data_IF_940647368961
#
_entry.id   IF_940647368961
#
_cell.length_a   1.000
_cell.length_b   1.000
_cell.length_c   1.000
_cell.angle_alpha   90.00
_cell.angle_beta   90.00
_cell.angle_gamma   90.00
#
_symmetry.space_group_name_H-M   'P 1'
#
loop_
_entity.id
_entity.type
_entity.pdbx_description
1 polymer ?
#
# COMPACT_ATOMS: atom_id res chain seq x y z
N UNK A 1 -10.96 15.58 11.37
CA UNK A 1 -10.54 14.26 11.00
C UNK A 1 -9.17 13.98 12.47
N UNK A 2 -9.20 12.64 13.21
CA UNK A 2 -8.01 12.68 13.76
C UNK A 2 -6.87 12.11 12.94
N UNK A 3 -5.76 12.80 13.50
CA UNK A 3 -4.09 12.62 12.99
C UNK A 3 -3.66 11.41 13.07
N UNK A 4 -3.92 10.65 13.97
CA UNK A 4 -3.47 9.06 14.09
C UNK A 4 -4.54 7.96 13.12
N UNK A 5 -5.60 8.70 12.75
CA UNK A 5 -5.77 7.58 11.38
C UNK A 5 -5.20 7.08 10.42
N UNK A 6 -4.08 8.24 9.85
CA UNK A 6 -3.21 7.69 8.90
C UNK A 6 -1.96 7.77 9.20
N UNK A 7 -1.33 7.55 9.98
CA UNK A 7 -0.05 6.71 10.48
C UNK A 7 0.00 5.34 11.24
N UNK A 8 1.17 4.83 10.94
CA UNK A 8 1.77 3.49 11.17
C UNK A 8 1.84 3.39 12.89
N UNK A 9 1.53 2.82 13.53
CA UNK A 9 1.52 2.58 14.90
C UNK A 9 2.23 1.32 15.50
N UNK A 10 2.48 0.40 14.47
CA UNK A 10 2.78 -1.19 14.81
C UNK A 10 3.61 -1.39 14.82
N UNK A 11 4.43 -2.69 14.89
CA UNK A 11 5.67 -3.65 15.03
C UNK A 11 6.44 -3.50 13.65
N UNK A 12 7.15 -3.60 12.94
CA UNK A 12 7.47 -3.84 12.22
C UNK A 12 7.40 -5.13 11.53
N UNK A 13 7.39 -5.47 10.52
CA UNK A 13 7.70 -6.59 9.59
C UNK A 13 8.91 -7.02 9.33
N UNK A 14 9.40 -8.19 9.20
CA UNK A 14 10.31 -9.15 9.18
C UNK A 14 11.02 -8.82 7.98
N UNK A 15 10.28 -8.04 7.27
CA UNK A 15 10.68 -7.50 5.48
C UNK A 15 12.31 -6.59 6.14
N UNK A 16 11.26 -5.68 6.98
CA UNK A 16 12.54 -4.50 7.15
C UNK A 16 13.30 -4.62 8.52
N UNK A 17 13.59 -5.79 8.84
CA UNK A 17 15.21 -6.40 8.93
C UNK A 17 15.92 -6.75 8.60
N UNK A 18 15.63 -6.90 7.19
CA UNK A 18 17.07 -7.24 6.10
C UNK A 18 17.61 -5.55 5.49
N UNK A 19 18.94 -5.82 5.19
CA UNK A 19 20.01 -4.83 4.80
C UNK A 19 19.14 -3.73 3.74
N UNK A 20 18.60 -4.17 2.86
CA UNK A 20 17.84 -3.17 1.81
C UNK A 20 16.47 -3.88 1.36
N UNK A 21 16.18 -2.67 0.13
CA UNK A 21 14.62 -2.85 -0.35
C UNK A 21 14.68 -4.43 -1.11
N UNK A 22 16.11 -4.26 -1.80
CA UNK A 22 15.90 -5.55 -2.99
C UNK A 22 16.25 -7.15 -2.23
N UNK A 23 16.80 -7.09 -1.43
CA UNK A 23 16.69 -8.32 -0.38
C UNK A 23 14.87 -8.74 0.53
N UNK A 24 14.77 -7.63 0.43
CA UNK A 24 13.51 -7.35 1.31
C UNK A 24 12.56 -7.75 0.63
N UNK A 25 12.36 -7.49 -0.87
CA UNK A 25 11.29 -7.83 -1.93
C UNK A 25 11.60 -9.08 -2.43
N UNK A 26 12.88 -9.48 -2.85
CA UNK A 26 13.08 -11.09 -2.80
C UNK A 26 12.63 -12.13 -1.89
N UNK A 27 12.45 -11.48 -0.30
CA UNK A 27 12.10 -12.67 0.65
C UNK A 27 10.60 -12.22 1.11
N UNK A 28 9.85 -11.34 0.30
CA UNK A 28 8.43 -11.55 -0.03
C UNK A 28 7.89 -12.68 0.14
N UNK A 29 6.87 -13.17 1.14
CA UNK A 29 6.59 -14.27 1.20
C UNK A 29 4.53 -14.06 1.48
N UNK A 30 4.23 -13.30 1.10
CA UNK A 30 2.90 -12.91 1.21
C UNK A 30 1.76 -13.90 1.11
N UNK A 31 0.16 -14.00 1.33
CA UNK A 31 -0.74 -14.18 1.39
C UNK A 31 -1.74 -12.84 0.79
N UNK A 32 -2.33 -12.92 -0.14
CA UNK A 32 -3.92 -12.19 -0.65
C UNK A 32 -4.97 -12.64 0.66
N UNK A 33 -5.29 -11.36 1.18
CA UNK A 33 -6.51 -11.38 1.96
C UNK A 33 -7.82 -11.21 1.67
N UNK A 34 -7.36 -9.57 0.39
CA UNK A 34 -8.59 -9.71 0.26
C UNK A 34 -8.02 -8.60 -1.21
N UNK A 35 -8.69 -8.38 -2.57
CA UNK A 35 -8.58 -7.45 -3.52
C UNK A 35 -9.43 -6.66 -3.56
N UNK A 36 -9.37 -5.18 -3.54
CA UNK A 36 -9.87 -4.63 -3.44
C UNK A 36 -10.64 -3.52 -4.65
N UNK A 37 -9.74 -4.05 -5.83
CA UNK A 37 -9.73 -3.51 -7.18
C UNK A 37 -9.28 -2.18 -7.84
N UNK A 38 -9.78 -1.73 -8.50
CA UNK A 38 -9.67 -0.69 -9.10
C UNK A 38 -9.65 0.69 -8.67
N UNK A 39 -11.69 0.29 -8.08
CA UNK A 39 -12.10 1.74 -7.13
C UNK A 39 -13.64 0.99 -5.62
N UNK A 40 -13.46 2.14 -5.21
CA UNK A 40 -14.19 1.25 -4.35
C UNK A 40 -15.38 2.50 -4.29
N UNK A 41 -17.10 1.35 -4.34
CA UNK A 41 -18.14 1.66 -4.98
C UNK A 41 -19.02 1.69 -3.68
N UNK A 42 -19.84 3.08 -3.52
CA UNK A 42 -21.21 2.78 -2.68
C UNK A 42 -22.32 1.61 -2.78
N UNK A 43 -23.09 1.64 -1.95
CA UNK A 43 -24.37 0.52 -1.97
C UNK A 43 -24.78 -0.05 -3.51
N UNK A 44 -25.32 1.25 -3.68
CA UNK A 44 -26.06 1.54 -4.97
C UNK A 44 -25.07 1.42 -6.04
N UNK A 45 -23.85 0.71 -6.33
CA UNK A 45 -22.96 0.70 -6.99
C UNK A 45 -22.24 2.04 -8.04
N UNK A 46 -22.48 2.88 -7.52
CA UNK A 46 -21.83 4.37 -7.80
C UNK A 46 -20.85 4.42 -7.36
N UNK A 47 -19.73 4.98 -8.25
CA UNK A 47 -18.17 4.97 -8.01
C UNK A 47 -18.12 6.42 -6.93
N UNK A 48 -17.45 5.65 -5.47
CA UNK A 48 -17.10 6.39 -4.62
C UNK A 48 -15.70 7.06 -4.41
N UNK A 49 -14.72 6.60 -4.73
CA UNK A 49 -13.51 7.07 -5.43
C UNK A 49 -13.06 5.83 -5.91
N UNK A 50 -11.67 6.09 -6.86
CA UNK A 50 -10.23 5.68 -7.34
C UNK A 50 -9.24 5.03 -6.65
N UNK A 51 -9.09 3.46 -5.96
CA UNK A 51 -8.17 2.84 -5.10
C UNK A 51 -6.10 3.01 -5.76
N UNK A 52 -5.96 3.83 -6.93
CA UNK A 52 -5.09 4.09 -8.02
C UNK A 52 -5.21 5.71 -7.74
N UNK A 53 -3.90 6.15 -7.78
CA UNK A 53 -3.41 7.95 -7.85
C UNK A 53 -4.03 8.17 -9.51
N UNK A 54 -4.00 7.22 -10.84
CA UNK A 54 -3.90 7.86 -12.26
C UNK A 54 -4.84 6.96 -13.46
N UNK A 55 -4.35 6.16 -14.44
CA UNK A 55 -5.08 6.03 -15.44
C UNK A 55 -5.24 4.80 -15.19
N UNK A 56 -4.55 3.37 -14.94
CA UNK A 56 -4.50 2.44 -14.46
C UNK A 56 -4.38 1.78 -13.45
N UNK A 57 -4.65 1.16 -12.28
CA UNK A 57 -4.46 0.27 -11.32
C UNK A 57 -5.26 -0.37 -10.11
N UNK A 58 -4.74 -0.90 -8.92
CA UNK A 58 -5.68 -1.68 -8.15
C UNK A 58 -4.85 -1.86 -6.81
N UNK A 59 -5.71 -2.01 -5.78
CA UNK A 59 -5.40 -2.31 -4.38
C UNK A 59 -5.65 -3.25 -3.99
N UNK A 60 -5.23 -4.32 -2.95
CA UNK A 60 -4.82 -5.14 -2.62
C UNK A 60 -4.14 -5.31 -1.06
N UNK A 61 -5.09 -5.94 -0.25
CA UNK A 61 -4.38 -6.42 1.07
C UNK A 61 -3.35 -7.82 1.31
N UNK A 62 -2.43 -7.83 1.73
CA UNK A 62 -1.65 -8.64 1.89
C UNK A 62 -1.51 -9.30 3.82
N UNK A 63 -0.84 -10.40 3.77
CA UNK A 63 -0.51 -10.52 5.00
C UNK A 63 0.74 -11.13 4.73
N UNK A 64 2.15 -11.15 5.34
CA UNK A 64 3.17 -11.76 5.64
C UNK A 64 3.08 -13.02 6.34
N UNK A 65 3.74 -14.15 5.80
CA UNK A 65 2.89 -15.62 5.86
C UNK A 65 4.07 -15.48 7.26
N UNK A 66 5.25 -14.99 7.13
CA UNK A 66 6.62 -15.43 8.37
C UNK A 66 6.17 -14.60 10.07
N UNK A 67 6.15 -12.97 9.37
CA UNK A 67 5.53 -12.95 10.55
C UNK A 67 4.00 -11.95 11.27
N UNK A 68 3.24 -12.42 10.25
CA UNK A 68 1.61 -11.71 10.32
C UNK A 68 1.58 -10.49 9.84
N UNK A 69 2.48 -9.89 9.67
CA UNK A 69 2.31 -8.14 9.54
C UNK A 69 1.39 -8.20 8.28
N UNK A 70 0.38 -7.11 7.86
CA UNK A 70 -0.65 -6.58 7.22
C UNK A 70 0.13 -5.60 6.18
N UNK A 71 -0.45 -5.62 4.94
CA UNK A 71 0.34 -4.64 4.23
C UNK A 71 -0.73 -4.33 2.67
N UNK A 72 -1.09 -2.91 3.00
CA UNK A 72 -2.12 -2.63 1.59
C UNK A 72 -0.87 -2.11 0.99
N UNK A 73 -1.00 -3.33 -1.02
CA UNK A 73 -0.33 -3.09 -1.61
C UNK A 73 -1.04 -1.92 -2.83
N UNK A 74 -0.33 -0.80 -3.37
CA UNK A 74 -0.94 -0.41 -4.38
C UNK A 74 -0.23 -0.08 -5.51
N UNK A 75 -1.05 -0.83 -6.83
CA UNK A 75 -0.38 -0.75 -8.26
C UNK A 75 -0.72 0.78 -8.79
N UNK A 76 0.15 1.18 -9.43
CA UNK A 76 -0.49 2.88 -10.60
C UNK A 76 0.09 2.79 -11.65
N UNK A 77 -0.27 3.15 -12.52
CA UNK A 77 0.06 3.95 -13.69
C UNK A 77 -0.37 5.03 -14.09
N UNK A 78 1.32 5.64 -14.36
CA UNK A 78 1.27 7.08 -14.32
C UNK A 78 1.65 7.51 -16.14
N UNK A 79 0.53 7.88 -17.01
CA UNK A 79 1.31 8.36 -18.42
C UNK A 79 0.83 9.72 -18.53
N UNK A 80 2.76 10.40 -18.78
CA UNK A 80 3.15 11.33 -19.00
C UNK A 80 3.70 11.92 -20.81
N UNK A 81 5.01 12.22 -20.48
CA UNK A 81 5.56 12.09 -21.82
C UNK A 81 6.28 10.25 -22.01
N UNK A 82 6.23 9.63 -20.87
CA UNK A 82 6.87 8.26 -20.84
C UNK A 82 5.75 7.68 -19.74
N UNK A 83 5.67 6.77 -20.04
CA UNK A 83 5.24 5.84 -18.91
C UNK A 83 5.89 5.35 -17.51
N UNK A 84 5.01 5.68 -16.35
CA UNK A 84 5.93 5.02 -14.82
C UNK A 84 4.69 4.07 -14.35
N UNK A 85 5.43 3.37 -14.14
CA UNK A 85 4.93 1.82 -13.13
C UNK A 85 5.32 2.26 -11.39
N UNK A 86 4.38 2.10 -10.71
CA UNK A 86 4.36 2.26 -9.35
C UNK A 86 3.95 0.61 -8.63
N UNK A 87 4.89 0.40 -7.82
CA UNK A 87 4.50 -0.65 -6.91
C UNK A 87 4.96 -0.54 -5.51
N UNK A 88 4.00 -0.28 -4.81
CA UNK A 88 4.22 0.37 -3.14
C UNK A 88 3.42 -0.36 -2.06
N UNK A 89 3.82 -1.08 -0.86
CA UNK A 89 3.33 -2.45 0.01
C UNK A 89 3.69 -1.17 1.51
N UNK A 90 2.72 -0.63 1.36
CA UNK A 90 2.17 0.27 2.60
C UNK A 90 1.82 -1.10 4.27
N UNK A 91 2.59 -0.64 4.95
CA UNK A 91 2.45 -1.74 6.57
C UNK A 91 1.51 -1.05 6.99
N UNK A 92 1.15 -2.00 7.46
CA UNK A 92 -1.10 -1.74 8.16
C UNK A 92 -1.37 -2.32 9.21
N UNK A 93 -1.46 -1.84 10.36
CA UNK A 93 -1.43 -2.68 11.55
C UNK A 93 -2.43 -3.66 11.67
N UNK A 94 -3.47 -3.76 10.81
CA UNK A 94 -4.47 -5.25 10.62
C UNK A 94 -5.07 -4.26 9.75
N UNK A 95 -6.46 -5.81 9.88
CA UNK A 95 -7.41 -5.67 8.03
C UNK A 95 -8.51 -4.72 8.14
N UNK A 96 -8.68 -4.22 9.90
CA UNK A 96 -9.68 -3.07 10.02
C UNK A 96 -9.77 -1.86 9.63
N UNK A 97 -7.93 -2.04 9.95
CA UNK A 97 -7.46 -0.59 9.31
C UNK A 97 -7.24 -0.53 8.33
N UNK A 98 -6.92 -1.53 7.73
CA UNK A 98 -6.72 -1.31 6.10
C UNK A 98 -8.13 -1.28 5.75
N UNK A 99 -9.29 -1.51 5.94
CA UNK A 99 -10.71 -1.49 5.56
C UNK A 99 -11.09 0.03 5.41
N UNK A 100 -10.72 0.60 6.87
CA UNK A 100 -10.66 2.10 6.82
C UNK A 100 -10.33 3.33 6.28
N UNK A 101 -9.16 2.70 5.69
CA UNK A 101 -8.21 3.38 4.76
C UNK A 101 -8.52 3.09 3.66
N UNK A 102 -8.80 2.79 3.09
CA UNK A 102 -8.95 2.08 1.41
C UNK A 102 -10.59 2.86 1.40
N UNK A 103 -11.31 2.32 2.28
CA UNK A 103 -12.66 3.42 2.23
C UNK A 103 -12.69 4.76 2.13
N UNK A 104 -11.72 5.68 2.85
CA UNK A 104 -11.45 6.59 3.16
C UNK A 104 -11.00 7.30 2.37
N UNK A 105 -9.58 6.92 1.75
CA UNK A 105 -8.55 7.83 0.72
C UNK A 105 -8.52 6.70 -0.38
N UNK A 106 -8.68 8.00 -1.13
CA UNK A 106 -8.39 7.17 -2.86
C UNK A 106 -6.71 7.00 -2.94
N UNK A 107 -6.39 7.06 -4.17
CA UNK A 107 -4.93 6.34 -4.41
C UNK A 107 -3.64 7.39 -3.82
N UNK A 108 -4.02 9.00 -4.80
CA UNK A 108 -3.21 10.02 -4.42
C UNK A 108 -3.20 10.84 -2.89
N UNK A 109 -4.54 10.36 -1.98
CA UNK A 109 -4.50 10.54 -0.78
C UNK A 109 -3.63 9.92 -0.21
N UNK A 110 -3.93 8.50 -0.92
CA UNK A 110 -3.50 7.54 0.59
C UNK A 110 -1.72 7.45 0.17
N UNK A 111 -0.82 7.62 -0.77
CA UNK A 111 0.11 8.01 -0.97
C UNK A 111 0.66 9.36 0.25
N UNK A 112 -0.02 10.17 -0.22
CA UNK A 112 0.26 11.92 0.52
C UNK A 112 0.39 11.96 1.94
N UNK A 113 -1.20 11.29 2.02
CA UNK A 113 -1.54 11.27 4.09
C UNK A 113 -1.47 9.68 4.66
N UNK A 114 -1.42 8.87 4.15
CA UNK A 114 -0.89 7.80 5.02
C UNK A 114 1.17 7.42 5.40
N UNK A 115 1.14 7.54 6.30
CA UNK A 115 2.81 7.46 7.14
C UNK A 115 2.56 6.02 7.22
N UNK A 116 3.55 5.33 6.83
CA UNK A 116 4.16 4.12 7.37
C UNK A 116 5.27 3.70 6.61
N UNK A 117 6.02 2.52 7.28
CA UNK A 117 7.08 1.79 6.54
C UNK A 117 6.44 1.31 5.16
N UNK A 118 6.93 1.68 3.98
CA UNK A 118 6.85 1.04 2.79
C UNK A 118 8.04 0.55 1.81
N UNK A 119 7.60 -0.85 1.36
CA UNK A 119 8.59 -1.31 -0.14
C UNK A 119 7.94 -0.29 -1.01
N UNK A 120 9.27 0.68 -2.08
CA UNK A 120 8.72 0.66 -3.09
C UNK A 120 9.16 0.66 -4.20
N UNK A 121 8.62 0.50 -5.31
CA UNK A 121 8.91 0.25 -6.70
C UNK A 121 8.71 0.73 -7.56
N UNK A 122 9.61 1.69 -8.23
CA UNK A 122 9.15 2.88 -9.39
C UNK A 122 10.02 2.60 -10.41
N UNK A 123 9.20 2.01 -11.91
CA UNK A 123 9.94 1.65 -12.77
C UNK A 123 10.44 0.67 -12.72
N UNK A 124 10.95 -0.43 -12.05
CA UNK A 124 11.40 -1.55 -11.53
C UNK A 124 12.56 -1.61 -10.32
N UNK A 125 12.73 0.46 -9.52
CA UNK A 125 13.99 0.59 -8.88
C UNK A 125 13.08 0.24 -7.67
N UNK A 126 13.82 -0.54 -6.58
CA UNK A 126 13.49 -0.98 -5.44
C UNK A 126 14.00 0.28 -4.25
N UNK A 127 13.29 0.84 -3.07
CA UNK A 127 13.77 1.52 -2.34
C UNK A 127 12.61 1.36 -1.05
N UNK A 128 12.78 1.96 0.09
CA UNK A 128 11.67 1.41 1.47
C UNK A 128 11.92 2.90 2.52
N UNK A 129 11.09 3.72 3.19
CA UNK A 129 11.45 4.52 4.07
C UNK A 129 11.47 4.13 5.31
N UNK A 130 12.12 2.85 5.79
CA UNK A 130 11.76 2.29 7.24
C UNK A 130 12.36 3.15 8.04
N UNK A 131 13.46 3.78 8.04
CA UNK A 131 14.14 4.69 8.61
C UNK A 131 13.44 5.74 8.94
N UNK A 132 12.28 6.43 9.09
CA UNK A 132 11.05 7.35 8.69
C UNK A 132 10.48 6.98 10.08
N UNK A 133 10.53 5.66 10.38
CA UNK A 133 9.89 5.85 11.65
C UNK A 133 10.14 5.07 12.89
#
# INVERSE_FOLDING_TARGET
MDKNLFSFEGKLCCLFDYTNAEIAYKNMDFRTIKEYGDCVKNPDGSIKHWNFAWDDGHRSLFQCKRCGAYFIYQSSEYHASEDSYYSDWYQVEDEHKASIINDVLDGDQFDKEYKAPRIIETNGKLSWNKDDF
#
